data_IF_187942543025
#
_entry.id   IF_187942543025
#
_cell.length_a   1.000
_cell.length_b   1.000
_cell.length_c   1.000
_cell.angle_alpha   90.00
_cell.angle_beta   90.00
_cell.angle_gamma   90.00
#
_symmetry.space_group_name_H-M   'P 1'
#
loop_
_entity.id
_entity.type
_entity.pdbx_description
1 polymer ?
#
# COMPACT_ATOMS: atom_id res chain seq x y z
N UNK A 1 -33.19 7.66 -17.95
CA UNK A 1 -32.12 7.66 -17.58
C UNK A 1 -31.18 7.92 -18.90
N UNK A 2 -30.64 9.10 -19.28
CA UNK A 2 -30.17 9.66 -20.38
C UNK A 2 -29.03 8.21 -20.62
N UNK A 3 -28.77 7.91 -22.14
CA UNK A 3 -28.12 6.54 -22.51
C UNK A 3 -26.07 7.04 -22.31
N UNK A 4 -25.85 8.03 -22.41
CA UNK A 4 -24.52 8.47 -21.84
C UNK A 4 -24.53 8.05 -20.57
N UNK A 5 -25.21 8.86 -19.38
CA UNK A 5 -25.34 8.49 -18.36
C UNK A 5 -24.87 7.15 -17.93
N UNK A 6 -25.72 6.05 -18.71
CA UNK A 6 -25.69 4.65 -18.26
C UNK A 6 -24.51 4.26 -18.55
N UNK A 7 -23.76 4.52 -19.75
CA UNK A 7 -22.71 4.22 -20.36
C UNK A 7 -21.37 4.52 -19.68
N UNK A 8 -21.69 5.83 -18.72
CA UNK A 8 -20.99 6.49 -17.96
C UNK A 8 -20.71 5.66 -16.40
N UNK A 9 -21.71 5.42 -16.17
CA UNK A 9 -22.02 4.36 -14.68
C UNK A 9 -21.43 3.07 -14.90
N UNK A 10 -21.89 2.62 -16.09
CA UNK A 10 -20.89 1.00 -16.82
C UNK A 10 -19.35 0.94 -16.84
N UNK A 11 -18.86 2.11 -17.27
CA UNK A 11 -17.25 2.42 -17.12
C UNK A 11 -17.07 2.57 -15.72
N UNK A 12 -18.02 2.89 -14.77
CA UNK A 12 -17.20 3.58 -13.21
C UNK A 12 -17.42 2.22 -12.55
N UNK A 13 -18.70 1.29 -13.29
CA UNK A 13 -18.74 0.05 -12.47
C UNK A 13 -17.79 -0.94 -12.92
N UNK A 14 -17.43 -1.39 -13.86
CA UNK A 14 -16.25 -2.10 -14.47
C UNK A 14 -14.86 -1.56 -14.29
N UNK A 15 -14.06 -0.10 -14.14
CA UNK A 15 -13.46 -0.23 -13.43
C UNK A 15 -13.27 -0.21 -11.75
N UNK A 16 -14.11 -0.09 -11.34
CA UNK A 16 -14.64 -0.45 -10.04
C UNK A 16 -14.01 -1.34 -9.68
N UNK A 17 -15.04 -2.88 -10.48
CA UNK A 17 -14.87 -4.42 -10.33
C UNK A 17 -13.25 -4.35 -10.52
N UNK A 18 -12.92 -3.78 -11.35
CA UNK A 18 -11.54 -4.37 -12.04
C UNK A 18 -10.01 -3.98 -10.91
N UNK A 19 -10.54 -2.80 -10.19
CA UNK A 19 -9.84 -2.09 -8.93
C UNK A 19 -10.17 -3.17 -7.83
N UNK A 20 -11.34 -3.68 -6.99
CA UNK A 20 -11.64 -4.78 -6.60
C UNK A 20 -10.65 -5.98 -7.14
N UNK A 21 -10.66 -6.77 -8.18
CA UNK A 21 -10.36 -7.88 -8.37
C UNK A 21 -8.89 -7.33 -7.96
N UNK A 22 -8.27 -6.74 -8.19
CA UNK A 22 -6.56 -6.16 -8.27
C UNK A 22 -6.65 -6.19 -7.22
N UNK A 23 -6.92 -5.85 -5.96
CA UNK A 23 -7.07 -5.75 -4.57
C UNK A 23 -7.48 -7.35 -4.18
N UNK A 24 -8.05 -7.77 -4.66
CA UNK A 24 -8.06 -9.24 -3.64
C UNK A 24 -6.91 -10.06 -4.45
N UNK A 25 -6.36 -9.87 -5.50
CA UNK A 25 -4.98 -10.65 -5.89
C UNK A 25 -4.07 -10.72 -4.98
N UNK A 26 -4.03 -9.20 -4.94
CA UNK A 26 -3.01 -8.81 -3.59
C UNK A 26 -3.20 -8.42 -2.25
N UNK A 27 -4.57 -9.26 -1.49
CA UNK A 27 -4.81 -8.85 -0.67
C UNK A 27 -3.82 -10.00 1.06
N UNK A 28 -3.43 -9.06 1.86
CA UNK A 28 -2.78 -9.74 2.68
C UNK A 28 -3.97 -10.25 4.22
N UNK A 29 -3.48 -11.50 4.56
CA UNK A 29 -5.28 -12.34 4.97
C UNK A 29 -5.63 -11.80 6.36
N UNK A 30 -4.94 -10.35 6.59
CA UNK A 30 -5.06 -9.92 8.25
C UNK A 30 -5.46 -8.22 7.84
N UNK A 31 -6.74 -8.40 8.28
CA UNK A 31 -7.77 -7.06 8.07
C UNK A 31 -7.75 -6.13 9.40
N UNK A 32 -6.91 -4.94 9.15
CA UNK A 32 -6.59 -3.76 9.67
C UNK A 32 -7.31 -2.49 9.27
N UNK A 33 -7.52 -1.39 10.03
CA UNK A 33 -8.12 -0.44 9.64
C UNK A 33 -7.38 0.22 8.75
N UNK A 34 -6.23 0.37 8.92
CA UNK A 34 -4.93 0.74 8.10
C UNK A 34 -5.26 0.38 6.90
N UNK A 35 -4.96 -0.85 6.52
CA UNK A 35 -5.33 -2.06 5.31
C UNK A 35 -6.61 -1.89 4.71
N UNK A 36 -7.48 -1.20 5.38
CA UNK A 36 -8.72 -1.10 4.74
C UNK A 36 -8.85 -0.15 3.98
N UNK A 37 -8.10 1.12 4.40
CA UNK A 37 -8.08 2.47 4.06
C UNK A 37 -7.14 2.34 2.64
N UNK A 38 -6.17 2.11 2.91
CA UNK A 38 -5.11 1.53 2.25
C UNK A 38 -5.11 0.97 0.52
N UNK A 39 -6.28 -0.42 1.11
CA UNK A 39 -6.95 -0.89 -0.11
C UNK A 39 -7.99 -0.50 -0.93
N UNK A 40 -8.93 0.23 0.00
CA UNK A 40 -9.75 1.56 -0.73
C UNK A 40 -9.45 2.77 -1.65
N UNK A 41 -8.22 3.35 -1.55
CA UNK A 41 -7.64 3.98 -2.26
C UNK A 41 -6.93 3.19 -3.32
N UNK A 42 -6.36 2.44 -3.24
CA UNK A 42 -6.04 1.32 -4.40
C UNK A 42 -7.04 1.29 -5.29
N UNK A 43 -8.23 1.30 -5.55
CA UNK A 43 -9.71 1.22 -6.10
C UNK A 43 -9.51 2.50 -7.00
N UNK A 44 -8.62 3.66 -6.84
CA UNK A 44 -8.18 4.89 -7.96
C UNK A 44 -6.93 4.21 -9.00
N UNK A 45 -6.67 3.22 -8.86
CA UNK A 45 -5.55 2.73 -9.96
C UNK A 45 -6.35 2.56 -11.27
N UNK A 46 -7.77 2.16 -11.14
CA UNK A 46 -8.44 2.26 -12.26
C UNK A 46 -9.64 2.92 -12.21
N UNK A 47 -9.94 3.46 -11.55
CA UNK A 47 -11.19 4.34 -11.52
C UNK A 47 -10.80 5.56 -11.69
N UNK A 48 -9.43 6.11 -11.13
CA UNK A 48 -8.34 7.54 -11.71
C UNK A 48 -8.61 7.79 -13.25
N UNK A 49 -8.22 7.26 -13.87
CA UNK A 49 -8.41 7.06 -14.77
C UNK A 49 -9.42 7.06 -15.76
N UNK A 50 -10.49 6.14 -15.35
CA UNK A 50 -12.16 6.02 -15.71
C UNK A 50 -13.00 6.88 -15.68
N UNK A 51 -12.91 8.07 -14.45
CA UNK A 51 -13.25 9.41 -14.51
C UNK A 51 -12.73 10.46 -14.97
N UNK A 52 -11.40 10.73 -15.15
CA UNK A 52 -10.93 11.31 -16.14
C UNK A 52 -10.73 10.97 -17.77
N UNK A 53 -11.47 9.94 -18.15
CA UNK A 53 -11.67 9.52 -19.42
C UNK A 53 -13.40 10.32 -19.70
N UNK A 54 -13.88 9.88 -18.81
CA UNK A 54 -15.31 10.28 -18.69
C UNK A 54 -15.45 11.85 -18.80
N UNK A 55 -14.85 12.66 -18.04
CA UNK A 55 -14.93 13.87 -17.73
C UNK A 55 -14.34 14.60 -19.24
N UNK A 56 -13.07 13.83 -19.65
CA UNK A 56 -12.52 14.34 -20.83
C UNK A 56 -13.62 14.49 -21.94
N UNK A 57 -13.81 13.37 -22.11
CA UNK A 57 -15.15 12.66 -23.12
C UNK A 57 -16.42 13.33 -22.84
N UNK A 58 -17.08 13.78 -21.86
CA UNK A 58 -18.05 14.55 -21.98
C UNK A 58 -18.29 16.22 -21.94
N UNK A 59 -16.75 16.12 -21.05
CA UNK A 59 -16.20 17.51 -21.39
C UNK A 59 -16.61 18.34 -22.97
N UNK A 60 -15.61 17.41 -23.80
CA UNK A 60 -15.82 17.72 -25.05
C UNK A 60 -16.74 17.34 -26.38
N UNK A 61 -17.70 16.98 -25.33
CA UNK A 61 -19.17 16.89 -26.30
C UNK A 61 -19.64 18.09 -26.11
N UNK A 62 -19.71 18.96 -24.84
CA UNK A 62 -20.48 19.64 -24.27
C UNK A 62 -19.44 21.03 -25.15
N UNK A 63 -18.55 21.21 -25.22
CA UNK A 63 -17.51 22.12 -25.89
C UNK A 63 -17.83 23.49 -26.58
N UNK A 64 -18.52 22.91 -27.94
CA UNK A 64 -19.45 23.77 -28.74
C UNK A 64 -20.75 24.89 -27.78
N UNK A 65 -21.03 23.72 -27.30
CA UNK A 65 -22.40 24.39 -26.35
C UNK A 65 -21.12 25.41 -25.46
N UNK A 66 -20.50 25.20 -24.66
CA UNK A 66 -20.11 26.00 -24.00
C UNK A 66 -18.93 26.27 -24.59
N UNK A 67 -18.89 27.01 -26.10
CA UNK A 67 -18.53 27.84 -26.40
C UNK A 67 -19.61 29.21 -26.85
N UNK A 68 -20.77 29.04 -27.61
CA UNK A 68 -21.92 29.78 -27.68
C UNK A 68 -22.61 30.32 -26.24
N UNK A 69 -22.58 30.06 -24.93
CA UNK A 69 -23.36 30.23 -24.10
C UNK A 69 -22.36 30.87 -22.67
N UNK A 70 -22.41 32.09 -22.13
CA UNK A 70 -21.13 31.88 -21.37
C UNK A 70 -21.69 32.31 -19.89
N UNK A 71 -21.72 30.85 -19.75
CA UNK A 71 -22.92 30.85 -18.23
C UNK A 71 -22.41 29.44 -17.18
N UNK A 72 -21.61 30.16 -16.13
CA UNK A 72 -21.47 29.19 -15.21
C UNK A 72 -22.37 28.15 -14.91
N UNK A 73 -23.94 28.80 -14.57
CA UNK A 73 -25.16 27.31 -14.57
C UNK A 73 -25.24 26.41 -15.31
N UNK A 74 -24.70 27.26 -16.89
CA UNK A 74 -24.57 25.90 -17.89
C UNK A 74 -24.01 24.56 -17.55
N UNK A 75 -22.39 25.53 -17.16
CA UNK A 75 -21.54 23.94 -16.80
C UNK A 75 -22.09 23.17 -15.91
N UNK A 76 -22.64 24.01 -14.78
CA UNK A 76 -22.83 23.24 -13.51
C UNK A 76 -24.29 22.25 -13.82
N UNK A 77 -25.51 22.57 -14.92
CA UNK A 77 -26.17 22.13 -15.14
C UNK A 77 -25.60 20.90 -15.87
N UNK A 78 -24.90 20.76 -16.94
CA UNK A 78 -23.91 19.57 -17.51
C UNK A 78 -23.72 19.21 -16.79
N UNK A 79 -22.89 19.45 -15.64
CA UNK A 79 -21.54 18.37 -14.34
C UNK A 79 -23.12 17.53 -14.18
N UNK A 80 -23.96 18.29 -13.24
CA UNK A 80 -24.94 17.12 -12.75
C UNK A 80 -25.60 16.64 -13.59
N UNK A 81 -26.08 16.90 -15.06
CA UNK A 81 -26.76 15.75 -15.88
C UNK A 81 -26.09 14.96 -16.41
N UNK A 82 -24.71 15.19 -16.38
CA UNK A 82 -23.86 14.03 -17.61
C UNK A 82 -22.90 12.87 -16.51
N UNK A 83 -22.17 13.89 -15.33
CA UNK A 83 -20.93 13.67 -14.56
C UNK A 83 -21.33 13.23 -13.36
N UNK A 84 -22.41 13.65 -12.58
CA UNK A 84 -23.09 13.73 -11.04
C UNK A 84 -23.26 12.61 -10.99
N UNK A 85 -24.29 11.51 -11.73
CA UNK A 85 -24.18 9.93 -11.32
C UNK A 85 -22.99 9.41 -11.19
N UNK A 86 -21.93 8.92 -12.45
CA UNK A 86 -21.00 8.95 -12.60
C UNK A 86 -20.07 9.02 -11.28
N UNK A 87 -19.89 10.36 -10.58
CA UNK A 87 -19.23 10.45 -9.65
C UNK A 87 -19.67 10.42 -8.23
N UNK A 88 -20.69 10.78 -8.07
CA UNK A 88 -21.44 9.51 -7.24
C UNK A 88 -21.51 8.19 -7.20
N UNK A 89 -21.74 7.32 -8.19
CA UNK A 89 -21.06 6.22 -8.20
C UNK A 89 -19.33 6.01 -7.72
N UNK A 90 -18.82 6.62 -8.21
CA UNK A 90 -17.06 6.47 -8.28
C UNK A 90 -16.88 6.76 -6.69
N UNK A 91 -17.36 7.64 -5.92
CA UNK A 91 -17.20 7.96 -4.71
C UNK A 91 -17.65 7.03 -3.75
N UNK A 92 -19.44 6.42 -4.13
CA UNK A 92 -20.27 5.37 -3.32
C UNK A 92 -19.01 4.21 -3.22
N UNK A 93 -18.68 3.78 -4.37
CA UNK A 93 -18.24 2.30 -4.52
C UNK A 93 -17.22 1.99 -3.99
N UNK A 94 -16.11 2.80 -3.59
CA UNK A 94 -14.63 2.35 -2.58
C UNK A 94 -15.73 2.58 -1.20
N UNK A 95 -15.90 3.78 -0.56
CA UNK A 95 -16.85 3.77 0.66
C UNK A 95 -17.44 3.09 0.93
N UNK A 96 -18.45 1.80 0.33
CA UNK A 96 -19.16 1.08 0.59
C UNK A 96 -18.23 0.08 0.76
N UNK A 97 -17.32 -0.44 -0.21
CA UNK A 97 -16.00 -1.58 0.06
C UNK A 97 -15.89 -1.34 1.19
N UNK A 98 -14.91 -0.20 1.68
CA UNK A 98 -14.27 0.34 3.33
C UNK A 98 -15.29 -0.02 4.15
N UNK A 99 -16.85 0.27 4.41
CA UNK A 99 -18.02 0.00 4.78
C UNK A 99 -17.70 -1.10 5.26
N UNK A 100 -17.94 -2.10 4.09
CA UNK A 100 -18.02 -3.29 4.80
C UNK A 100 -16.64 -4.00 4.98
N UNK A 101 -15.78 -3.92 4.78
CA UNK A 101 -14.28 -4.65 5.19
C UNK A 101 -14.27 -4.09 6.53
N UNK A 102 -14.77 -2.87 7.10
CA UNK A 102 -14.47 -2.72 8.48
C UNK A 102 -15.94 -3.35 9.34
N UNK A 103 -16.96 -3.80 8.70
CA UNK A 103 -18.19 -4.25 9.39
C UNK A 103 -17.75 -5.86 9.74
N UNK A 104 -16.47 -6.32 8.84
CA UNK A 104 -16.22 -7.67 8.69
C UNK A 104 -15.13 -7.87 10.22
N UNK A 105 -14.14 -6.56 10.44
CA UNK A 105 -13.23 -6.44 11.57
C UNK A 105 -13.22 -6.96 13.04
N UNK A 106 -14.81 -6.26 13.47
CA UNK A 106 -15.26 -6.00 14.62
C UNK A 106 -14.57 -5.22 15.24
N UNK A 107 -13.27 -4.60 15.31
CA UNK A 107 -12.75 -3.23 15.60
C UNK A 107 -11.90 -2.30 15.21
N UNK A 108 -12.11 -1.01 15.15
CA UNK A 108 -11.45 -0.10 14.67
C UNK A 108 -10.21 0.67 15.26
N UNK A 109 -8.81 0.38 14.97
CA UNK A 109 -7.85 1.06 15.29
C UNK A 109 -7.88 2.61 15.78
N UNK A 110 -8.26 2.91 14.58
CA UNK A 110 -8.28 4.35 14.80
C UNK A 110 -9.26 4.96 13.69
N UNK A 111 -10.72 5.90 14.62
CA UNK A 111 -11.75 6.29 13.42
C UNK A 111 -10.92 7.90 12.58
N UNK A 112 -9.68 8.46 12.98
CA UNK A 112 -9.27 9.57 12.24
C UNK A 112 -8.36 8.85 10.83
N UNK A 113 -8.33 7.67 10.94
CA UNK A 113 -7.70 7.23 9.68
C UNK A 113 -8.78 6.42 8.36
N UNK A 114 -9.96 6.44 9.28
CA UNK A 114 -11.04 6.01 8.54
C UNK A 114 -11.82 7.32 7.64
N UNK A 115 -11.57 8.08 8.39
CA UNK A 115 -11.95 9.42 8.19
C UNK A 115 -11.28 10.05 7.13
N UNK A 116 -9.87 9.69 7.31
CA UNK A 116 -9.09 10.60 6.39
C UNK A 116 -8.94 9.82 5.01
N UNK A 117 -9.27 8.17 4.96
CA UNK A 117 -9.46 7.18 3.66
C UNK A 117 -10.77 7.90 2.76
N UNK A 118 -11.83 8.16 3.57
CA UNK A 118 -13.14 8.45 3.19
C UNK A 118 -12.67 10.22 2.74
N UNK A 119 -12.09 11.21 3.02
CA UNK A 119 -11.85 12.18 2.62
C UNK A 119 -10.86 12.06 1.30
N UNK A 120 -9.89 11.66 1.77
CA UNK A 120 -9.43 10.94 0.52
C UNK A 120 -10.04 10.22 -0.58
N UNK A 121 -10.97 9.36 -0.50
CA UNK A 121 -11.76 8.98 -1.56
C UNK A 121 -12.36 9.96 -2.29
N UNK A 122 -12.89 10.65 -1.63
CA UNK A 122 -13.95 12.08 -2.12
C UNK A 122 -12.26 13.06 -3.19
N UNK A 123 -11.70 13.07 -2.23
CA UNK A 123 -10.85 14.08 -3.43
C UNK A 123 -10.38 13.21 -4.25
N UNK A 124 -10.06 12.35 -4.69
CA UNK A 124 -9.46 11.86 -5.78
C UNK A 124 -10.46 11.71 -6.71
N UNK A 125 -11.43 11.14 -6.56
CA UNK A 125 -12.39 11.04 -7.41
C UNK A 125 -12.98 12.47 -7.86
N UNK A 126 -12.91 13.41 -7.12
CA UNK A 126 -13.24 14.82 -8.00
C UNK A 126 -12.63 15.77 -8.51
N UNK A 127 -10.72 15.14 -8.14
CA UNK A 127 -9.71 15.39 -9.07
C UNK A 127 -9.65 15.11 -10.37
N UNK A 128 -10.09 13.76 -10.19
CA UNK A 128 -9.71 12.62 -11.16
C UNK A 128 -10.67 13.28 -12.40
N UNK A 129 -11.91 13.70 -12.44
CA UNK A 129 -12.81 13.89 -12.76
C UNK A 129 -12.51 15.32 -13.42
N UNK A 130 -12.14 16.07 -12.40
CA UNK A 130 -12.06 17.60 -12.90
C UNK A 130 -11.21 17.94 -13.85
N UNK A 131 -10.09 17.39 -13.87
CA UNK A 131 -8.86 17.04 -14.68
C UNK A 131 -9.15 16.38 -16.00
N UNK A 132 -9.81 15.55 -16.33
CA UNK A 132 -10.61 14.90 -16.96
C UNK A 132 -11.32 15.77 -17.85
N UNK A 133 -12.13 16.71 -17.56
CA UNK A 133 -13.18 18.09 -17.35
C UNK A 133 -12.31 18.97 -18.49
N UNK A 134 -10.92 19.46 -17.64
CA UNK A 134 -10.08 20.27 -18.06
C UNK A 134 -9.61 20.41 -19.53
N UNK A 135 -8.98 18.97 -20.07
CA UNK A 135 -8.67 18.44 -20.41
C UNK A 135 -9.77 18.18 -21.92
N UNK A 136 -10.70 17.97 -21.37
CA UNK A 136 -11.98 17.83 -22.73
C UNK A 136 -12.10 19.35 -23.16
N UNK A 137 -11.98 20.09 -22.55
CA UNK A 137 -11.83 21.72 -23.14
C UNK A 137 -10.95 21.75 -23.65
N UNK A 138 -9.50 21.97 -23.72
CA UNK A 138 -9.03 22.38 -24.28
C UNK A 138 -8.05 21.98 -25.32
N UNK A 139 -7.98 20.77 -25.32
CA UNK A 139 -7.60 19.53 -25.88
C UNK A 139 -8.52 18.60 -27.00
N UNK A 140 -8.10 18.65 -28.14
CA UNK A 140 -8.65 17.93 -29.25
C UNK A 140 -9.39 16.49 -28.28
N UNK A 141 -10.12 15.90 -29.40
CA UNK A 141 -11.06 14.64 -28.52
C UNK A 141 -9.90 13.70 -28.03
N UNK A 142 -8.96 13.30 -29.48
CA UNK A 142 -7.99 12.37 -29.20
C UNK A 142 -7.39 12.26 -28.30
N UNK A 143 -6.59 13.15 -28.06
CA UNK A 143 -5.43 13.70 -27.51
C UNK A 143 -5.82 13.93 -25.86
N UNK A 144 -7.46 14.54 -25.78
CA UNK A 144 -7.98 14.98 -24.18
C UNK A 144 -8.32 13.40 -23.60
N UNK A 145 -8.83 12.56 -24.43
CA UNK A 145 -9.25 10.96 -23.86
C UNK A 145 -8.13 10.26 -23.55
N UNK A 146 -7.09 10.10 -24.62
CA UNK A 146 -5.70 9.52 -24.48
C UNK A 146 -5.05 10.33 -22.67
N UNK A 147 -4.87 11.36 -22.99
CA UNK A 147 -4.08 11.95 -21.63
C UNK A 147 -4.87 11.96 -20.31
N UNK A 148 -6.26 11.73 -20.29
CA UNK A 148 -7.37 11.28 -19.43
C UNK A 148 -7.15 10.26 -19.08
N UNK A 149 -7.18 9.15 -19.69
CA UNK A 149 -6.65 7.61 -19.08
C UNK A 149 -4.81 7.59 -18.80
N UNK A 150 -4.14 7.72 -19.38
CA UNK A 150 -2.50 7.98 -19.26
C UNK A 150 -2.12 8.27 -18.23
N UNK A 151 -2.35 9.85 -17.95
CA UNK A 151 -1.73 10.21 -17.21
C UNK A 151 -2.16 10.29 -15.79
N UNK A 152 -3.29 10.07 -15.10
CA UNK A 152 -4.08 9.66 -13.91
C UNK A 152 -2.75 8.25 -13.77
N UNK A 153 -3.31 7.56 -14.78
CA UNK A 153 -2.44 6.15 -14.44
C UNK A 153 -1.16 5.82 -14.24
N UNK A 154 -0.56 6.70 -14.82
CA UNK A 154 1.18 6.64 -14.35
C UNK A 154 1.07 7.37 -13.18
N UNK A 155 0.39 8.71 -12.61
CA UNK A 155 0.49 9.08 -11.48
C UNK A 155 0.41 8.02 -10.46
N UNK A 156 -0.85 7.59 -10.45
CA UNK A 156 -1.10 6.20 -9.60
C UNK A 156 -0.40 5.12 -9.31
N UNK A 157 0.53 4.76 -10.51
CA UNK A 157 0.82 3.35 -10.87
C UNK A 157 2.46 3.53 -10.62
N UNK A 158 2.92 4.42 -11.42
CA UNK A 158 4.65 4.52 -11.15
C UNK A 158 5.25 5.22 -10.20
N UNK A 159 4.39 5.94 -9.18
CA UNK A 159 5.41 5.94 -8.03
C UNK A 159 6.01 4.68 -6.95
N UNK A 160 4.67 4.08 -6.76
CA UNK A 160 4.66 2.21 -6.42
C UNK A 160 6.37 1.95 -6.90
N UNK A 161 6.06 1.76 -8.07
CA UNK A 161 7.46 1.29 -8.56
C UNK A 161 8.81 1.76 -8.49
N UNK A 162 8.53 3.61 -7.95
CA UNK A 162 10.05 4.23 -7.84
C UNK A 162 10.84 3.54 -6.84
N UNK A 163 12.17 3.91 -7.29
CA UNK A 163 12.90 4.04 -5.92
C UNK A 163 12.89 5.20 -5.02
N UNK A 164 12.37 6.08 -5.41
CA UNK A 164 12.47 7.29 -4.42
C UNK A 164 11.59 7.69 -3.75
N UNK A 165 11.76 7.82 -2.89
CA UNK A 165 10.33 7.86 -1.76
C UNK A 165 9.63 9.02 -1.38
N UNK A 166 9.71 10.15 -1.94
CA UNK A 166 9.22 11.37 -2.64
C UNK A 166 7.89 10.99 -3.28
N UNK A 167 8.32 10.08 -4.32
CA UNK A 167 7.27 10.43 -5.58
C UNK A 167 6.31 9.15 -4.77
N UNK A 168 6.08 8.19 -4.12
CA UNK A 168 5.63 7.26 -3.43
C UNK A 168 4.61 7.99 -2.27
N UNK A 169 5.13 8.92 -1.90
CA UNK A 169 4.10 9.66 -0.99
C UNK A 169 3.16 10.97 -1.66
N UNK A 170 3.50 11.25 -2.75
CA UNK A 170 3.00 12.35 -3.29
C UNK A 170 1.11 11.87 -4.02
N UNK A 171 0.74 10.91 -4.28
CA UNK A 171 -0.54 10.09 -4.49
C UNK A 171 -1.21 9.31 -3.96
N UNK A 172 -0.67 9.12 -2.53
CA UNK A 172 -2.01 8.88 -1.41
C UNK A 172 -2.03 6.92 -1.65
N UNK A 173 -1.80 6.36 -2.26
CA UNK A 173 -2.04 5.20 -2.79
C UNK A 173 -0.66 4.31 -2.41
N UNK A 174 -0.97 4.02 -1.00
CA UNK A 174 -0.20 2.66 -0.64
C UNK A 174 -0.51 1.50 -0.88
N UNK A 175 -0.79 1.05 -2.26
CA UNK A 175 -1.35 0.13 -2.80
C UNK A 175 0.01 -0.93 -2.82
N UNK A 176 -0.42 -2.28 -2.26
CA UNK A 176 1.03 -3.39 -2.16
C UNK A 176 1.98 -2.78 -1.69
N UNK A 177 2.40 -2.00 -1.28
CA UNK A 177 3.47 -1.47 0.57
C UNK A 177 2.97 -1.69 1.37
N UNK A 178 1.70 -1.31 1.53
CA UNK A 178 0.71 -1.29 3.01
C UNK A 178 -0.66 -2.34 3.24
N UNK A 179 -0.80 -2.38 3.95
CA UNK A 179 -0.59 -2.51 5.68
C UNK A 179 -0.48 -3.91 5.63
N UNK A 180 0.69 -4.40 6.74
CA UNK A 180 0.60 -5.88 7.37
C UNK A 180 0.27 -5.48 9.05
N UNK A 181 -0.08 -6.71 9.74
CA UNK A 181 -0.91 -6.17 10.64
C UNK A 181 0.09 -5.63 11.26
N UNK A 182 1.54 -5.13 11.69
CA UNK A 182 2.35 -4.64 12.04
C UNK A 182 2.11 -3.17 11.91
N UNK A 183 1.79 -3.09 10.69
CA UNK A 183 2.03 -1.32 10.53
C UNK A 183 0.73 -0.75 9.66
N UNK A 184 1.11 0.74 10.57
CA UNK A 184 0.21 1.90 10.12
C UNK A 184 0.33 2.31 8.36
N UNK A 185 -0.56 3.51 7.70
CA UNK A 185 -0.08 4.10 6.94
C UNK A 185 0.64 4.87 7.25
N UNK A 186 2.19 5.31 7.00
CA UNK A 186 2.87 6.56 7.64
C UNK A 186 1.67 7.87 7.12
N UNK A 187 1.90 8.35 8.19
CA UNK A 187 1.09 9.77 8.52
C UNK A 187 1.82 10.77 7.56
N UNK A 188 2.83 11.07 7.57
CA UNK A 188 3.72 11.62 6.18
C UNK A 188 2.70 11.54 4.89
N UNK A 189 2.71 10.61 4.36
CA UNK A 189 1.56 10.50 3.31
C UNK A 189 0.72 11.16 2.20
N UNK A 190 -0.46 11.77 3.69
CA UNK A 190 -1.27 12.75 3.74
C UNK A 190 -1.36 14.17 3.24
N UNK A 191 -0.45 14.61 3.88
CA UNK A 191 0.01 15.95 3.60
C UNK A 191 0.36 16.31 2.08
N UNK A 192 1.88 15.66 1.90
CA UNK A 192 2.11 15.59 0.01
C UNK A 192 0.97 15.14 -0.80
N UNK A 193 0.20 14.14 -0.25
CA UNK A 193 -0.97 13.48 -1.10
C UNK A 193 -2.25 15.09 -1.11
N UNK A 194 -2.32 15.22 -0.28
CA UNK A 194 -3.44 15.98 -0.20
C UNK A 194 -2.69 17.71 -0.97
N UNK A 195 -1.66 18.16 -1.01
CA UNK A 195 -0.99 19.17 -1.45
C UNK A 195 -1.16 18.74 -3.10
N UNK A 196 -0.56 17.51 -3.47
CA UNK A 196 -0.42 17.32 -5.06
C UNK A 196 -1.98 17.30 -5.67
N UNK A 197 -2.84 16.10 -5.04
CA UNK A 197 -3.70 16.09 -5.49
C UNK A 197 -4.94 16.99 -5.40
N UNK A 198 -4.88 18.05 -4.45
CA UNK A 198 -5.31 19.37 -4.29
C UNK A 198 -4.73 20.60 -5.17
N UNK A 199 -3.26 20.59 -5.83
CA UNK A 199 -3.35 21.19 -6.90
C UNK A 199 -3.75 21.00 -8.06
N UNK A 200 -3.99 19.52 -8.51
CA UNK A 200 -4.29 19.23 -9.55
C UNK A 200 -5.67 19.48 -9.66
N UNK A 201 -6.49 19.37 -8.52
CA UNK A 201 -8.23 19.81 -8.57
C UNK A 201 -8.28 21.28 -8.54
N UNK A 202 -7.13 22.44 -8.11
CA UNK A 202 -7.67 23.58 -7.80
C UNK A 202 -6.83 24.09 -9.26
N UNK A 203 -5.86 23.54 -9.83
CA UNK A 203 -5.40 23.58 -11.58
C UNK A 203 -6.51 23.48 -12.31
N UNK A 204 -7.37 22.22 -12.21
CA UNK A 204 -8.18 22.05 -13.16
C UNK A 204 -9.41 22.40 -13.42
N UNK A 205 -9.88 23.07 -11.84
CA UNK A 205 -11.10 24.30 -11.83
C UNK A 205 -10.95 26.04 -12.52
N UNK A 206 -9.74 26.12 -12.12
CA UNK A 206 -8.80 27.37 -12.40
C UNK A 206 -9.04 27.14 -13.71
N UNK A 207 -8.78 26.25 -14.82
CA UNK A 207 -8.49 25.66 -16.04
C UNK A 207 -10.17 25.78 -16.49
N UNK A 208 -10.98 25.30 -15.98
CA UNK A 208 -12.70 25.39 -16.62
C UNK A 208 -13.21 26.61 -16.55
N UNK A 209 -12.77 27.20 -15.24
CA UNK A 209 -13.75 28.34 -15.31
C UNK A 209 -12.76 29.38 -15.92
N UNK A 210 -11.52 29.78 -16.24
CA UNK A 210 -11.13 30.25 -17.87
C UNK A 210 -11.46 30.10 -18.86
N UNK A 211 -11.85 28.88 -19.36
CA UNK A 211 -11.86 28.15 -20.40
C UNK A 211 -12.01 29.69 -21.69
N UNK A 212 -13.15 30.86 -21.45
CA UNK A 212 -13.62 31.47 -22.49
C UNK A 212 -12.69 32.53 -22.20
N UNK A 213 -12.24 32.87 -20.96
CA UNK A 213 -11.38 33.85 -20.97
C UNK A 213 -10.14 34.36 -22.14
N UNK A 214 -10.84 35.19 -23.37
CA UNK A 214 -9.74 35.67 -23.91
C UNK A 214 -9.03 37.49 -23.10
N UNK A 215 -9.45 37.76 -22.29
CA UNK A 215 -8.99 38.66 -21.38
C UNK A 215 -7.74 38.08 -20.61
N UNK A 216 -6.84 39.61 -21.03
CA UNK A 216 -5.30 39.16 -20.43
C UNK A 216 -5.54 38.18 -18.35
N UNK A 217 -6.48 39.00 -18.28
CA UNK A 217 -6.95 38.17 -16.74
C UNK A 217 -6.69 36.92 -16.86
N UNK A 218 -7.66 36.26 -17.52
CA UNK A 218 -7.74 34.62 -17.55
C UNK A 218 -6.87 33.92 -18.05
N UNK A 219 -5.65 34.88 -18.56
CA UNK A 219 -4.27 34.31 -19.45
C UNK A 219 -3.53 34.01 -18.08
N UNK A 220 -3.82 35.24 -16.80
CA UNK A 220 -2.98 35.48 -15.96
C UNK A 220 -3.38 34.30 -15.00
N UNK A 221 -5.08 34.14 -14.60
CA UNK A 221 -5.22 33.17 -13.72
C UNK A 221 -4.67 31.28 -14.47
N UNK A 222 -4.85 31.61 -16.15
CA UNK A 222 -3.88 30.17 -16.17
C UNK A 222 -2.46 29.99 -15.61
N UNK A 223 -2.52 30.94 -16.30
CA UNK A 223 -0.23 30.84 -15.75
C UNK A 223 0.19 30.78 -14.58
N UNK A 224 -0.86 31.85 -13.79
CA UNK A 224 -0.36 31.65 -12.23
C UNK A 224 -1.46 29.79 -11.70
N UNK A 225 -2.53 29.88 -12.38
CA UNK A 225 -2.35 28.11 -11.70
C UNK A 225 -1.34 26.86 -11.96
N UNK A 226 -0.96 27.27 -13.64
CA UNK A 226 0.32 26.10 -13.83
C UNK A 226 1.57 26.67 -12.48
N UNK A 227 1.79 27.58 -12.48
CA UNK A 227 2.94 28.03 -11.13
C UNK A 227 2.40 27.33 -9.89
N UNK A 228 1.05 27.43 -9.38
CA UNK A 228 0.72 27.07 -8.04
C UNK A 228 0.75 25.72 -8.19
N UNK A 229 0.45 24.93 -9.68
CA UNK A 229 0.54 23.58 -9.68
C UNK A 229 2.21 22.79 -9.26
N UNK A 230 2.73 23.31 -9.54
CA UNK A 230 4.06 23.18 -10.06
C UNK A 230 5.03 23.52 -8.75
N UNK A 231 4.62 24.73 -8.06
CA UNK A 231 4.87 25.04 -6.71
C UNK A 231 4.52 23.98 -5.27
N UNK A 232 2.89 23.57 -5.42
CA UNK A 232 2.60 22.37 -4.58
C UNK A 232 3.04 20.88 -4.86
N UNK A 233 3.43 20.76 -5.87
CA UNK A 233 4.69 19.40 -6.54
C UNK A 233 5.62 19.67 -6.05
N UNK A 234 6.44 20.62 -5.78
CA UNK A 234 7.89 20.45 -5.31
C UNK A 234 7.44 20.76 -4.08
N UNK A 235 6.89 21.30 -2.76
CA UNK A 235 6.54 21.52 -2.05
C UNK A 235 6.12 20.03 -1.61
N UNK A 236 5.49 19.19 -2.11
CA UNK A 236 4.85 17.80 -1.83
C UNK A 236 6.06 16.77 -2.17
N UNK A 237 6.55 17.34 -3.03
CA UNK A 237 7.78 16.07 -3.25
C UNK A 237 8.86 16.34 -1.67
N UNK A 238 9.27 17.78 -1.69
CA UNK A 238 10.52 18.10 -0.44
C UNK A 238 9.50 17.32 0.39
N UNK A 239 8.52 17.72 0.99
CA UNK A 239 7.19 16.91 2.57
C UNK A 239 7.36 15.41 2.61
N UNK A 240 7.71 14.68 1.43
CA UNK A 240 7.06 13.59 0.86
C UNK A 240 8.39 12.45 1.04
N UNK A 241 9.64 13.80 0.48
CA UNK A 241 11.16 12.94 0.97
C UNK A 241 11.31 12.38 2.24
N UNK A 242 10.70 13.07 3.32
CA UNK A 242 10.73 12.66 5.08
C UNK A 242 10.07 11.56 5.35
N UNK A 243 9.10 10.97 4.38
CA UNK A 243 8.46 9.77 4.21
C UNK A 243 8.98 8.10 4.28
N UNK A 244 8.65 7.20 4.89
CA UNK A 244 9.30 5.76 4.41
C UNK A 244 9.07 5.13 2.72
N UNK A 245 10.37 4.84 2.50
CA UNK A 245 9.79 3.61 1.44
C UNK A 245 8.38 2.98 0.82
N UNK A 246 8.39 2.22 2.56
CA UNK A 246 7.32 1.20 1.95
C UNK A 246 5.29 2.32 2.49
N UNK A 247 5.95 3.20 2.59
CA UNK A 247 4.35 4.64 2.72
C UNK A 247 4.05 4.17 4.01
N UNK A 248 4.85 3.22 4.83
CA UNK A 248 4.30 2.50 5.52
C UNK A 248 4.89 2.67 7.33
N UNK A 249 4.48 2.76 8.36
CA UNK A 249 5.19 2.99 9.89
C UNK A 249 4.97 1.67 10.69
N UNK A 250 5.57 1.31 11.72
CA UNK A 250 5.38 0.23 12.51
C UNK A 250 4.48 0.70 13.47
N UNK A 251 3.08 0.15 13.59
CA UNK A 251 2.49 0.10 14.93
C UNK A 251 2.93 -0.03 16.14
N UNK A 252 3.05 0.93 17.08
CA UNK A 252 3.36 0.94 18.20
C UNK A 252 3.55 -0.78 19.21
N UNK A 253 4.12 -0.43 20.09
CA UNK A 253 4.60 -1.76 20.63
C UNK A 253 3.64 -1.79 21.76
N UNK A 254 3.31 -1.22 21.91
CA UNK A 254 2.27 -0.74 23.35
C UNK A 254 0.69 -1.77 23.11
N UNK A 255 0.58 -1.32 21.68
CA UNK A 255 -0.66 -1.84 21.66
C UNK A 255 -0.91 -3.56 21.10
N UNK A 256 0.35 -4.16 20.94
CA UNK A 256 0.21 -5.44 21.43
C UNK A 256 0.38 -6.19 22.61
N UNK A 257 -0.35 -7.02 22.39
CA UNK A 257 -1.14 -8.39 23.83
C UNK A 257 -0.04 -8.68 24.30
N UNK A 258 0.69 -8.66 25.08
CA UNK A 258 1.84 -9.46 25.85
C UNK A 258 1.66 -10.59 26.90
N UNK A 259 1.79 -11.58 26.53
CA UNK A 259 2.12 -12.73 27.66
C UNK A 259 3.08 -13.65 27.77
N UNK A 260 4.15 -13.05 28.83
CA UNK A 260 5.53 -13.64 29.08
C UNK A 260 6.72 -12.62 28.05
N UNK A 261 7.03 -13.55 26.78
CA UNK A 261 7.93 -13.11 26.21
C UNK A 261 7.45 -13.48 24.94
N UNK A 262 6.13 -13.77 24.67
CA UNK A 262 4.96 -13.83 23.70
C UNK A 262 4.13 -12.71 23.22
N UNK A 263 4.93 -11.48 21.98
CA UNK A 263 3.57 -10.63 21.73
C UNK A 263 2.91 -10.91 20.43
N UNK A 264 1.68 -10.31 20.74
CA UNK A 264 1.01 -10.79 19.19
C UNK A 264 0.16 -9.87 19.05
N UNK A 265 -0.99 -9.57 17.85
CA UNK A 265 -1.57 -8.53 17.80
C UNK A 265 -3.11 -8.76 18.32
N UNK A 266 -3.63 -7.80 18.51
CA UNK A 266 -5.58 -8.43 18.65
C UNK A 266 -6.23 -9.22 17.77
N UNK A 267 -5.89 -8.97 16.82
CA UNK A 267 -5.93 -9.03 15.74
C UNK A 267 -5.65 -10.35 14.76
N UNK A 268 -4.45 -10.94 15.66
CA UNK A 268 -3.94 -11.89 15.10
C UNK A 268 -4.89 -13.02 15.39
N UNK A 269 -5.16 -14.23 14.15
CA UNK A 269 -6.02 -15.22 15.06
C UNK A 269 -5.70 -16.39 16.17
N UNK A 270 -6.38 -16.57 16.74
CA UNK A 270 -6.58 -17.51 18.39
C UNK A 270 -5.38 -18.32 17.77
N UNK A 271 -6.09 -19.14 17.15
CA UNK A 271 -5.51 -20.32 16.43
C UNK A 271 -3.69 -20.26 15.96
N UNK A 272 -3.47 -19.32 15.32
CA UNK A 272 -1.99 -19.19 15.15
C UNK A 272 -1.14 -18.59 16.53
N UNK A 273 -2.01 -18.72 17.78
CA UNK A 273 -1.25 -17.58 18.75
C UNK A 273 -1.41 -18.71 19.56
N UNK A 274 -2.24 -20.00 19.84
CA UNK A 274 -1.81 -20.76 20.14
C UNK A 274 -0.91 -22.14 19.70
N UNK A 275 -0.92 -21.95 18.20
CA UNK A 275 0.07 -22.85 17.74
C UNK A 275 1.64 -22.29 17.97
N UNK A 276 1.78 -20.83 18.19
CA UNK A 276 2.81 -20.44 18.20
C UNK A 276 3.28 -20.32 19.26
N UNK A 277 2.68 -20.05 20.48
CA UNK A 277 2.87 -20.58 22.35
C UNK A 277 3.00 -21.76 22.50
N UNK A 278 2.38 -22.73 21.92
CA UNK A 278 2.71 -24.55 22.12
C UNK A 278 4.36 -24.71 21.67
N UNK A 279 4.44 -24.00 20.40
CA UNK A 279 5.88 -24.89 19.92
C UNK A 279 7.12 -23.61 20.60
N UNK A 280 6.37 -22.36 20.51
CA UNK A 280 7.84 -21.57 21.33
C UNK A 280 8.03 -22.28 23.28
N UNK A 281 6.88 -22.53 23.46
CA UNK A 281 7.13 -23.49 24.69
C UNK A 281 7.56 -24.73 24.92
N UNK A 282 7.38 -24.92 23.96
CA UNK A 282 8.14 -26.85 24.12
C UNK A 282 9.58 -26.75 23.78
N UNK A 283 10.16 -25.70 22.19
CA UNK A 283 11.34 -25.51 22.31
C UNK A 283 12.28 -25.25 23.40
N UNK A 284 11.89 -24.41 24.45
CA UNK A 284 12.18 -24.20 26.01
C UNK A 284 13.08 -22.91 25.72
N UNK A 285 13.13 -21.72 24.49
CA UNK A 285 13.71 -20.48 24.16
C UNK A 285 13.84 -19.99 25.43
N UNK A 286 14.94 -19.14 26.07
CA UNK A 286 14.56 -18.23 26.84
C UNK A 286 15.36 -16.64 26.47
N UNK A 287 15.11 -15.17 26.95
CA UNK A 287 16.18 -14.07 26.69
C UNK A 287 15.94 -13.94 25.14
N UNK A 288 14.76 -14.28 24.27
CA UNK A 288 14.56 -14.25 23.08
C UNK A 288 13.03 -13.68 23.49
N UNK A 289 12.43 -12.91 22.54
CA UNK A 289 10.76 -12.50 22.48
C UNK A 289 10.60 -12.73 21.07
N UNK A 290 9.45 -13.54 21.12
CA UNK A 290 8.51 -13.84 20.02
C UNK A 290 7.67 -12.86 19.90
N UNK A 291 7.83 -12.45 18.54
CA UNK A 291 6.82 -11.13 18.22
C UNK A 291 6.26 -11.17 16.91
N UNK A 292 5.22 -10.75 16.87
CA UNK A 292 4.22 -10.66 15.32
C UNK A 292 4.23 -9.15 14.92
N UNK A 293 5.87 -9.09 14.15
CA UNK A 293 6.45 -7.87 14.25
C UNK A 293 7.11 -8.25 12.72
N UNK A 294 6.77 -7.14 11.67
CA UNK A 294 8.22 -7.41 10.65
C UNK A 294 9.38 -6.90 11.22
N UNK A 295 9.68 -6.48 11.97
CA UNK A 295 11.02 -5.49 12.52
C UNK A 295 12.29 -6.75 12.71
N UNK A 296 13.35 -6.92 12.15
CA UNK A 296 14.18 -7.55 12.83
C UNK A 296 15.04 -6.25 13.59
N UNK A 297 14.98 -7.70 14.83
CA UNK A 297 15.87 -7.16 15.62
C UNK A 297 17.01 -8.41 16.50
N UNK A 298 18.12 -8.28 17.48
CA UNK A 298 18.53 -9.31 17.10
C UNK A 298 18.22 -9.77 18.46
N UNK A 299 16.94 -9.64 19.52
CA UNK A 299 16.67 -10.58 20.18
C UNK A 299 14.78 -10.37 20.06
N UNK A 300 14.10 -10.47 18.66
CA UNK A 300 13.02 -10.95 18.42
C UNK A 300 13.21 -11.94 17.49
N UNK A 301 12.21 -12.98 17.66
CA UNK A 301 11.78 -13.96 16.99
C UNK A 301 10.79 -13.70 16.08
N UNK A 302 10.44 -14.01 14.88
CA UNK A 302 9.82 -13.43 14.00
C UNK A 302 8.20 -14.39 14.80
N UNK A 303 7.43 -14.17 15.03
CA UNK A 303 5.87 -14.76 14.81
C UNK A 303 5.61 -15.61 13.60
N UNK A 304 4.94 -16.77 13.31
CA UNK A 304 4.80 -17.87 12.42
C UNK A 304 3.37 -17.18 11.99
N UNK A 305 2.75 -16.71 10.92
CA UNK A 305 1.44 -16.55 10.22
C UNK A 305 0.81 -17.82 9.85
N UNK A 306 1.01 -19.03 10.93
CA UNK A 306 0.45 -20.79 9.90
C UNK A 306 -0.12 -20.83 11.77
N UNK A 307 -1.44 -21.51 11.00
CA UNK A 307 -1.73 -22.67 12.63
C UNK A 307 -1.43 -23.91 12.27
N UNK A 308 -0.57 -24.72 11.66
CA UNK A 308 0.30 -25.93 11.43
C UNK A 308 1.22 -25.69 12.19
N UNK A 309 1.35 -26.25 13.59
CA UNK A 309 2.42 -26.19 14.50
C UNK A 309 3.56 -27.29 13.99
N UNK A 310 3.92 -27.85 12.95
CA UNK A 310 4.79 -28.32 11.72
C UNK A 310 5.57 -26.85 10.97
N UNK A 311 4.86 -26.53 10.62
CA UNK A 311 4.90 -25.11 9.70
C UNK A 311 5.61 -23.58 10.77
N UNK A 312 5.00 -24.01 12.14
CA UNK A 312 5.40 -22.89 12.95
C UNK A 312 6.98 -23.51 13.92
N UNK A 313 6.92 -24.45 14.14
CA UNK A 313 8.12 -24.83 14.33
C UNK A 313 9.47 -24.70 13.21
N UNK A 314 8.70 -25.11 11.98
CA UNK A 314 9.81 -25.02 10.93
C UNK A 314 10.57 -23.72 11.23
N UNK A 315 9.54 -22.82 10.96
CA UNK A 315 9.77 -21.17 11.16
C UNK A 315 10.58 -20.33 11.96
N UNK A 316 9.90 -20.90 13.32
CA UNK A 316 10.86 -20.41 14.62
C UNK A 316 11.88 -20.90 14.48
N UNK A 317 12.43 -22.34 14.36
CA UNK A 317 13.89 -22.84 14.20
C UNK A 317 14.72 -22.03 12.94
N UNK A 318 13.97 -21.85 12.03
CA UNK A 318 14.88 -21.03 10.81
C UNK A 318 15.26 -19.93 11.72
N UNK A 319 14.35 -19.35 11.90
CA UNK A 319 14.85 -17.84 12.61
C UNK A 319 15.49 -17.66 13.76
N UNK A 320 15.95 -18.82 15.14
CA UNK A 320 16.43 -18.86 15.71
C UNK A 320 17.73 -19.21 15.13
N UNK A 321 18.18 -19.68 14.18
CA UNK A 321 19.37 -20.18 13.59
C UNK A 321 20.01 -18.89 13.29
N UNK A 322 19.10 -18.39 12.53
CA UNK A 322 19.64 -16.65 11.84
C UNK A 322 20.06 -16.07 13.07
N UNK A 323 19.78 -15.87 14.25
CA UNK A 323 20.10 -15.20 15.09
C UNK A 323 21.13 -15.56 16.19
N UNK A 324 21.73 -17.00 15.76
CA UNK A 324 22.67 -18.09 16.01
C UNK A 324 24.17 -17.43 15.93
N UNK A 325 25.35 -16.85 16.93
CA UNK A 325 26.19 -15.93 16.80
C UNK A 325 27.25 -17.06 16.61
N UNK A 326 27.22 -18.07 16.19
CA UNK A 326 28.32 -19.07 15.45
C UNK A 326 28.09 -18.85 14.27
N UNK A 327 26.93 -18.39 13.45
CA UNK A 327 26.44 -18.98 11.94
C UNK A 327 26.41 -17.06 11.53
N UNK A 328 26.29 -16.20 12.00
CA UNK A 328 26.53 -14.78 12.00
C UNK A 328 28.60 -14.58 11.95
N UNK A 329 29.06 -15.51 12.35
CA UNK A 329 30.02 -14.98 12.08
C UNK A 329 30.92 -16.10 10.84
N UNK A 330 30.48 -17.20 10.10
CA UNK A 330 30.71 -17.50 8.85
C UNK A 330 30.07 -16.88 7.91
N UNK A 331 30.96 -17.00 6.92
CA UNK A 331 30.90 -16.14 5.95
C UNK A 331 30.25 -17.50 5.14
N UNK A 332 29.18 -16.96 3.71
CA UNK A 332 28.33 -17.76 3.01
C UNK A 332 28.60 -18.01 2.13
N UNK A 333 28.98 -19.42 1.54
CA UNK A 333 29.49 -19.50 0.05
C UNK A 333 28.93 -19.18 -0.94
N UNK A 334 27.54 -18.51 -0.87
CA UNK A 334 26.71 -17.20 -1.80
C UNK A 334 27.05 -15.92 -1.52
N UNK A 335 28.69 -15.52 -1.47
CA UNK A 335 28.66 -14.03 -1.06
C UNK A 335 29.72 -13.68 -2.81
N UNK A 336 28.92 -12.56 -2.95
CA UNK A 336 29.09 -12.17 -4.17
C UNK A 336 30.27 -11.70 -4.09
N UNK A 337 31.46 -11.11 -5.05
CA UNK A 337 32.58 -10.07 -4.96
C UNK A 337 32.73 -8.42 -4.52
N UNK A 338 30.91 -8.36 -3.67
CA UNK A 338 30.60 -6.65 -3.87
C UNK A 338 29.92 -6.73 -2.17
N UNK A 339 29.05 -8.09 -1.66
CA UNK A 339 28.24 -7.97 -0.29
C UNK A 339 28.92 -8.99 0.60
N UNK A 340 29.01 -9.01 1.38
CA UNK A 340 29.83 -10.35 2.44
C UNK A 340 28.28 -10.53 2.83
N UNK A 341 27.45 -11.56 2.84
CA UNK A 341 26.93 -12.57 3.58
C UNK A 341 27.44 -13.48 4.80
N UNK A 342 26.58 -13.23 5.86
CA UNK A 342 26.78 -14.30 6.85
C UNK A 342 25.99 -15.60 6.06
N UNK A 343 26.42 -16.92 6.47
CA UNK A 343 25.80 -18.06 6.61
C UNK A 343 24.41 -17.96 7.43
N UNK A 344 23.86 -17.38 8.36
CA UNK A 344 22.93 -16.54 8.80
C UNK A 344 21.94 -16.15 8.20
N UNK A 345 22.45 -15.46 7.44
CA UNK A 345 21.53 -14.83 6.32
C UNK A 345 20.82 -15.42 5.04
N UNK A 346 22.01 -16.64 4.83
CA UNK A 346 21.53 -16.91 3.55
C UNK A 346 21.68 -18.69 3.85
N UNK A 347 20.97 -19.45 5.07
CA UNK A 347 20.85 -20.31 5.33
C UNK A 347 20.01 -21.05 4.29
N UNK A 348 20.73 -22.67 3.92
CA UNK A 348 19.83 -23.22 3.23
C UNK A 348 18.53 -23.85 3.21
N UNK A 349 17.98 -24.37 2.43
CA UNK A 349 16.55 -25.06 2.69
C UNK A 349 16.36 -26.41 3.47
N UNK A 350 16.29 -25.88 4.26
CA UNK A 350 16.69 -27.31 6.36
C UNK A 350 14.84 -27.75 5.81
N UNK A 351 15.09 -29.15 5.55
CA UNK A 351 14.13 -29.84 6.30
C UNK A 351 13.69 -29.65 7.99
N UNK A 352 12.33 -29.86 8.19
CA UNK A 352 12.12 -29.32 9.61
C UNK A 352 13.18 -30.84 10.22
N UNK A 353 13.22 -31.63 9.60
CA UNK A 353 13.54 -33.31 10.59
C UNK A 353 15.69 -33.14 10.62
N UNK A 354 15.86 -32.87 9.42
CA UNK A 354 17.70 -31.92 9.41
C UNK A 354 17.48 -31.34 10.83
N UNK A 355 16.61 -29.62 10.86
CA UNK A 355 16.84 -28.44 11.75
C UNK A 355 16.84 -29.32 13.31
N UNK A 356 15.65 -29.92 13.35
CA UNK A 356 15.52 -30.66 14.83
C UNK A 356 16.82 -31.56 14.97
N UNK A 357 17.29 -31.77 13.88
CA UNK A 357 18.53 -33.10 14.38
C UNK A 357 19.97 -32.19 14.43
N UNK A 358 20.10 -31.05 14.03
CA UNK A 358 20.92 -29.72 14.47
C UNK A 358 20.82 -29.53 15.38
N UNK A 359 19.53 -28.78 15.78
CA UNK A 359 19.36 -27.67 16.51
C UNK A 359 18.68 -28.03 18.24
N UNK A 360 17.89 -29.02 17.98
CA UNK A 360 17.12 -29.69 19.45
C UNK A 360 18.08 -30.43 19.79
N UNK A 361 18.23 -30.76 21.39
CA UNK A 361 18.68 -31.28 22.23
C UNK A 361 17.46 -33.22 22.14
N UNK A 362 17.92 -33.77 22.98
CA UNK A 362 17.46 -35.36 23.25
C UNK A 362 16.05 -35.36 23.87
N UNK A 363 15.71 -34.25 24.64
CA UNK A 363 14.40 -33.34 24.58
C UNK A 363 13.20 -33.08 24.10
N UNK A 364 14.23 -32.31 22.73
CA UNK A 364 13.71 -31.31 22.24
C UNK A 364 13.72 -29.89 22.18
N UNK A 365 14.31 -29.15 23.34
CA UNK A 365 14.79 -28.17 23.22
C UNK A 365 15.99 -27.79 22.58
N UNK A 366 15.96 -25.93 22.31
CA UNK A 366 16.74 -25.38 21.40
C UNK A 366 18.61 -25.81 22.32
N UNK A 367 18.99 -25.79 21.53
CA UNK A 367 20.72 -26.16 21.93
C UNK A 367 21.53 -25.36 22.09
N UNK A 368 20.94 -23.93 20.62
CA UNK A 368 21.59 -22.61 20.82
C UNK A 368 21.90 -21.47 21.76
N UNK A 369 22.21 -20.62 21.96
CA UNK A 369 21.88 -19.56 22.63
C UNK A 369 20.54 -19.21 23.55
N UNK A 370 20.57 -19.16 24.27
CA UNK A 370 19.12 -18.66 24.74
C UNK A 370 18.64 -19.78 25.00
N UNK A 371 18.95 -20.86 25.15
CA UNK A 371 18.47 -22.60 24.97
C UNK A 371 18.87 -23.17 26.17
N UNK A 372 19.58 -24.16 25.87
CA UNK A 372 20.23 -25.40 26.99
C UNK A 372 21.55 -24.85 27.14
N UNK A 373 22.13 -23.84 25.94
CA UNK A 373 23.43 -23.55 25.84
C UNK A 373 24.34 -24.42 25.31
N UNK A 374 23.89 -25.88 24.75
CA UNK A 374 24.46 -26.82 23.55
C UNK A 374 24.90 -26.17 22.43
N UNK A 375 26.17 -26.76 21.64
CA UNK A 375 26.24 -26.13 20.70
C UNK A 375 25.58 -26.57 19.82
N UNK A 376 25.01 -25.63 18.32
CA UNK A 376 24.54 -26.62 17.10
C UNK A 376 25.33 -27.07 16.30
N UNK A 377 25.07 -28.43 16.09
CA UNK A 377 25.80 -29.13 14.76
C UNK A 377 25.77 -28.18 13.15
N UNK A 378 27.08 -26.97 13.77
CA UNK A 378 27.37 -26.47 12.61
C UNK A 378 28.21 -26.99 11.24
N UNK A 379 28.97 -28.73 11.38
CA UNK A 379 29.63 -28.92 10.61
C UNK A 379 28.10 -29.30 9.79
N UNK A 380 27.09 -30.16 10.11
CA UNK A 380 25.69 -30.75 9.21
C UNK A 380 25.16 -29.79 8.17
N UNK A 381 24.98 -28.30 9.32
CA UNK A 381 24.78 -26.88 8.40
C UNK A 381 25.73 -26.75 7.56
N UNK A 382 26.63 -26.64 7.44
CA UNK A 382 27.99 -26.17 6.17
C UNK A 382 27.92 -27.65 5.56
N UNK A 383 28.02 -28.10 5.86
CA UNK A 383 27.61 -29.74 4.85
C UNK A 383 26.43 -29.27 3.96
N UNK A 384 25.33 -29.23 4.07
CA UNK A 384 24.21 -29.02 3.29
C UNK A 384 24.43 -27.62 2.56
N UNK A 385 24.76 -26.53 2.97
CA UNK A 385 25.02 -25.17 2.64
C UNK A 385 26.46 -25.38 1.12
N UNK A 386 27.36 -25.65 1.69
CA UNK A 386 27.95 -26.61 0.30
C UNK A 386 27.42 -27.27 -0.72
N UNK A 387 26.89 -27.96 -0.58
CA UNK A 387 26.00 -29.01 -0.97
C UNK A 387 25.05 -28.22 -2.52
N UNK A 388 24.74 -27.09 -1.61
CA UNK A 388 23.36 -26.00 -2.58
C UNK A 388 24.66 -25.51 -3.60
N UNK A 389 25.77 -25.05 -2.98
CA UNK A 389 26.49 -23.78 -3.30
C UNK A 389 27.05 -24.71 -4.80
N UNK A 390 27.25 -25.83 -4.34
CA UNK A 390 28.01 -26.61 -5.79
C UNK A 390 27.04 -27.27 -6.92
N UNK A 391 25.63 -27.14 -6.47
CA UNK A 391 24.74 -27.44 -7.43
C UNK A 391 23.55 -27.11 -8.22
N UNK A 392 24.11 -24.85 -8.16
CA UNK A 392 23.67 -24.05 -8.41
C UNK A 392 25.14 -23.66 -9.68
#
# INVERSE_FOLDING_TARGET
>A
MNKAASQNIAIVLIASFLGLWVIGYSQHSVKTGSNIVANNLAIFYTLGPALSFIGAKEMWRFRKILESRNSLPLLLKVWMRSLGAPSAVACMMPIVFMLYELLSIGHVDSVSTVLLGVAFTVVHAVTWMAFGMALGLYLPFAIAVAAGLFIPFVLTAYPLSSSDVAWRQMFGQPYGSCCSVSQFIDPVLWIPSAMVLGSIFVWSLLFICSYRGIKFRDWIIRASSVVVLLLFVVTGYFYGSTGNYDSAISRPTSAMICEQNICFWPETPEQEVKANKNVWNSLGVQGYRLEDADLESNQVIKFSRSSDEQVVKSDLMMDLLRHEPALQKIESCWAVETDDYSLAESLPQLSLEVMESIALDSSGKWRGRNGTNEAIDLEKILLQAQKECQAG
#
